data_IF_577051759433
#
_entry.id   IF_577051759433
#
_cell.length_a   1.000
_cell.length_b   1.000
_cell.length_c   1.000
_cell.angle_alpha   90.00
_cell.angle_beta   90.00
_cell.angle_gamma   90.00
#
_symmetry.space_group_name_H-M   'P 1'
#
loop_
_entity.id
_entity.type
_entity.pdbx_description
1 polymer ?
#
# COMPACT_ATOMS: atom_id res chain seq x y z
N UNK A 1 7.28 -25.20 -16.59
CA UNK A 1 6.98 -25.26 -15.20
C UNK A 1 5.67 -24.62 -14.91
N UNK A 2 5.33 -26.37 -14.68
CA UNK A 2 3.68 -26.41 -14.07
C UNK A 2 3.45 -25.78 -12.34
N UNK A 3 2.58 -24.91 -13.07
CA UNK A 3 2.48 -23.62 -11.71
C UNK A 3 1.78 -24.75 -10.78
N UNK A 4 2.19 -24.58 -9.26
CA UNK A 4 1.69 -25.11 -7.94
C UNK A 4 0.44 -24.55 -7.81
N UNK A 5 -0.20 -25.73 -7.67
CA UNK A 5 -1.71 -26.26 -7.55
C UNK A 5 -1.83 -25.88 -6.68
N UNK A 6 -3.22 -25.08 -5.70
CA UNK A 6 -3.48 -24.75 -4.68
C UNK A 6 -3.77 -26.05 -3.61
N UNK A 7 -3.71 -27.54 -4.01
CA UNK A 7 -3.68 -28.73 -4.06
C UNK A 7 -2.14 -29.46 -3.50
N UNK A 8 -1.13 -28.87 -3.54
CA UNK A 8 -0.02 -29.34 -3.57
C UNK A 8 0.66 -27.86 -2.47
N UNK A 9 0.07 -27.28 -2.52
CA UNK A 9 0.44 -26.07 -1.08
C UNK A 9 -0.13 -27.08 0.21
N UNK A 10 -1.69 -27.31 0.44
CA UNK A 10 -2.34 -27.83 1.43
C UNK A 10 -1.43 -28.91 1.52
N UNK A 11 -1.25 -30.24 0.68
CA UNK A 11 -0.94 -31.77 1.62
C UNK A 11 1.36 -31.07 1.98
N UNK A 12 1.91 -30.37 1.51
CA UNK A 12 2.95 -30.20 1.58
C UNK A 12 2.54 -29.21 3.66
N UNK A 13 1.52 -28.40 3.83
CA UNK A 13 1.04 -28.33 5.22
C UNK A 13 0.61 -29.35 6.07
N UNK A 14 0.35 -30.19 5.15
CA UNK A 14 0.01 -31.53 6.54
C UNK A 14 1.04 -32.07 7.09
N UNK A 15 2.54 -31.91 6.62
CA UNK A 15 4.01 -33.10 6.18
C UNK A 15 5.01 -32.57 7.28
N UNK A 16 4.60 -31.08 7.76
CA UNK A 16 5.67 -30.33 8.70
C UNK A 16 5.19 -29.60 9.19
N UNK A 17 5.33 -30.02 10.69
CA UNK A 17 4.70 -29.27 11.78
C UNK A 17 5.64 -27.95 12.47
N UNK A 18 6.20 -27.25 11.64
CA UNK A 18 7.03 -26.00 11.73
C UNK A 18 6.33 -24.71 11.27
N UNK A 19 5.21 -24.47 11.45
CA UNK A 19 4.03 -22.92 11.11
C UNK A 19 4.79 -21.99 12.15
N UNK A 20 6.16 -21.31 11.84
CA UNK A 20 7.07 -20.26 12.84
C UNK A 20 5.93 -19.06 12.23
N UNK A 21 4.91 -18.51 13.59
CA UNK A 21 4.14 -17.29 13.11
C UNK A 21 4.70 -16.70 13.60
N UNK A 22 5.08 -15.84 12.32
CA UNK A 22 6.18 -14.38 12.76
C UNK A 22 4.57 -13.83 12.32
N UNK A 23 4.23 -13.81 13.76
CA UNK A 23 3.04 -12.40 13.92
C UNK A 23 4.07 -11.07 13.83
N UNK A 24 3.89 -9.87 13.30
CA UNK A 24 3.76 -9.04 13.23
C UNK A 24 2.96 -8.50 14.17
N UNK A 25 3.59 -8.54 15.72
CA UNK A 25 2.69 -7.70 16.19
C UNK A 25 2.22 -6.38 16.04
N UNK A 26 1.03 -6.39 15.97
CA UNK A 26 0.90 -4.81 16.17
C UNK A 26 1.02 -4.53 17.59
N UNK A 27 1.24 -3.03 17.29
CA UNK A 27 1.57 -2.45 18.91
C UNK A 27 0.60 -2.66 19.71
N UNK A 28 0.55 -3.27 20.51
CA UNK A 28 -0.18 -3.52 21.46
C UNK A 28 -0.92 -2.69 22.05
N UNK A 29 -0.65 -1.32 21.88
CA UNK A 29 -1.14 0.19 22.23
C UNK A 29 -1.08 0.99 20.79
N UNK A 30 -2.06 0.66 19.86
CA UNK A 30 -1.95 2.08 18.99
C UNK A 30 -2.61 3.18 20.12
N UNK A 31 -1.64 4.30 20.06
CA UNK A 31 -2.05 5.90 20.85
C UNK A 31 -3.08 5.96 19.98
N UNK A 32 -4.53 6.00 21.02
CA UNK A 32 -5.77 6.17 20.56
C UNK A 32 -5.44 7.63 20.37
N UNK A 33 -6.01 8.55 19.17
CA UNK A 33 -6.16 9.55 19.44
C UNK A 33 -6.89 9.84 20.87
N UNK A 34 -6.37 11.19 21.55
CA UNK A 34 -7.31 11.44 22.92
C UNK A 34 -8.52 11.36 22.57
N UNK A 35 -9.58 10.67 23.33
CA UNK A 35 -11.31 10.86 23.12
C UNK A 35 -11.44 12.17 23.06
N UNK A 36 -11.79 12.89 21.99
CA UNK A 36 -12.29 14.34 21.69
C UNK A 36 -13.17 14.22 23.19
N UNK A 37 -13.33 14.91 23.69
CA UNK A 37 -13.72 15.17 25.66
C UNK A 37 -15.08 15.08 24.70
N UNK A 38 -16.00 14.30 25.36
CA UNK A 38 -17.50 14.37 25.02
C UNK A 38 -18.09 15.50 25.34
N UNK A 39 -18.86 16.31 24.72
CA UNK A 39 -19.37 17.62 24.90
C UNK A 39 -19.98 17.68 26.27
N UNK A 40 -19.48 17.58 27.08
CA UNK A 40 -19.64 18.14 28.54
C UNK A 40 -19.22 19.27 28.93
N UNK A 41 -20.64 20.28 28.73
CA UNK A 41 -20.95 21.47 28.88
C UNK A 41 -19.37 22.73 28.97
N UNK A 42 -19.05 22.78 27.80
CA UNK A 42 -18.29 23.62 27.49
C UNK A 42 -19.70 25.19 26.87
N UNK A 43 -20.10 25.60 27.57
CA UNK A 43 -20.26 26.83 27.14
C UNK A 43 -19.44 27.89 27.12
N UNK A 44 -18.15 27.54 26.40
CA UNK A 44 -17.21 28.46 25.37
C UNK A 44 -18.28 29.09 24.02
N UNK A 45 -18.76 29.71 23.47
CA UNK A 45 -19.38 30.54 22.85
C UNK A 45 -17.97 30.79 22.36
N UNK A 46 -17.28 30.27 21.79
CA UNK A 46 -16.09 31.03 20.84
C UNK A 46 -16.86 31.53 19.76
N UNK A 47 -17.27 32.97 19.74
CA UNK A 47 -17.34 33.66 18.96
C UNK A 47 -16.70 33.47 17.73
N UNK A 48 -16.69 32.49 16.68
CA UNK A 48 -15.83 32.56 15.65
C UNK A 48 -16.06 33.80 14.91
N UNK A 49 -15.05 34.74 14.70
CA UNK A 49 -15.19 36.28 14.12
C UNK A 49 -15.38 35.59 12.54
N UNK A 50 -16.39 35.91 12.74
CA UNK A 50 -17.03 35.02 10.92
C UNK A 50 -17.06 36.28 10.23
N UNK A 51 -16.10 36.21 9.68
CA UNK A 51 -15.59 37.50 8.64
C UNK A 51 -16.66 38.18 7.99
N UNK A 52 -18.28 38.19 7.79
CA UNK A 52 -19.12 38.16 7.61
C UNK A 52 -19.45 38.07 5.97
N UNK A 53 -18.74 37.06 4.96
CA UNK A 53 -18.82 36.86 4.23
C UNK A 53 -19.88 35.17 3.98
N UNK A 54 -20.38 35.32 3.31
CA UNK A 54 -21.46 33.85 2.94
C UNK A 54 -20.66 32.93 2.67
N UNK A 55 -20.91 32.04 2.73
CA UNK A 55 -20.16 30.70 2.14
C UNK A 55 -20.17 30.71 0.43
N UNK A 56 -21.32 31.34 0.08
CA UNK A 56 -21.29 31.25 -1.30
C UNK A 56 -20.06 32.46 -1.76
N UNK A 57 -19.99 33.67 -0.98
CA UNK A 57 -18.96 34.89 -1.13
C UNK A 57 -17.81 33.99 -1.24
N UNK A 58 -17.57 32.99 -0.18
CA UNK A 58 -16.30 32.68 0.40
C UNK A 58 -15.38 32.35 -0.88
N UNK A 59 -16.36 31.00 -1.23
CA UNK A 59 -16.28 30.41 -2.66
C UNK A 59 -15.95 30.95 -3.86
N UNK A 60 -16.71 31.90 -4.49
CA UNK A 60 -16.64 32.81 -5.36
C UNK A 60 -15.33 33.38 -4.95
N UNK A 61 -14.42 34.16 -3.84
CA UNK A 61 -13.61 34.92 -3.89
C UNK A 61 -12.19 33.43 -3.77
N UNK A 62 -12.59 32.49 -3.34
CA UNK A 62 -11.30 31.50 -3.80
C UNK A 62 -11.20 31.39 -5.01
N UNK A 63 -12.02 31.71 -6.28
CA UNK A 63 -11.87 31.62 -7.88
C UNK A 63 -11.49 29.69 -7.53
N UNK A 64 -12.38 29.11 -7.23
CA UNK A 64 -11.92 27.61 -7.52
C UNK A 64 -12.21 27.43 -9.19
N UNK A 65 -11.78 26.59 -10.18
CA UNK A 65 -11.90 26.39 -11.28
C UNK A 65 -12.82 25.21 -10.96
N UNK A 66 -14.14 25.25 -11.75
CA UNK A 66 -15.09 24.04 -11.69
C UNK A 66 -16.56 23.96 -10.76
N UNK A 67 -17.02 23.33 -10.62
CA UNK A 67 -17.72 23.03 -9.65
C UNK A 67 -17.49 22.69 -8.24
N UNK A 68 -18.48 23.11 -7.35
CA UNK A 68 -18.15 23.29 -5.83
C UNK A 68 -19.40 22.43 -5.36
N UNK A 69 -19.38 21.40 -4.72
CA UNK A 69 -20.61 20.96 -4.20
C UNK A 69 -20.33 20.74 -2.25
N UNK A 70 -21.40 20.82 -1.68
CA UNK A 70 -20.73 20.57 0.04
C UNK A 70 -22.47 20.84 0.64
N UNK A 71 -22.17 19.56 1.57
CA UNK A 71 -23.30 19.60 2.94
C UNK A 71 -22.40 20.14 4.50
N UNK A 72 -22.81 21.34 4.97
CA UNK A 72 -22.38 21.01 6.34
C UNK A 72 -23.51 20.64 7.30
N UNK A 73 -23.70 20.16 8.12
CA UNK A 73 -24.65 19.46 9.04
C UNK A 73 -24.44 19.71 10.41
N UNK A 74 -25.31 19.42 11.48
CA UNK A 74 -24.88 19.67 12.87
C UNK A 74 -25.19 17.82 12.79
N UNK A 75 -24.29 17.11 13.35
CA UNK A 75 -24.07 15.65 13.59
C UNK A 75 -25.20 15.18 14.81
N UNK A 76 -25.31 15.86 15.50
CA UNK A 76 -26.52 15.45 16.64
C UNK A 76 -28.15 15.59 15.87
N UNK A 77 -27.97 16.60 15.70
CA UNK A 77 -29.53 16.75 14.59
C UNK A 77 -30.26 16.28 13.39
N UNK A 78 -29.21 16.37 13.05
CA UNK A 78 -29.07 16.13 11.63
C UNK A 78 -29.57 17.79 11.04
N UNK A 79 -29.68 18.58 11.16
CA UNK A 79 -30.07 20.06 10.69
C UNK A 79 -29.13 20.93 9.75
N UNK A 80 -29.25 20.97 8.81
CA UNK A 80 -28.39 21.65 7.91
C UNK A 80 -28.16 22.55 8.02
N UNK A 81 -26.58 23.44 8.25
CA UNK A 81 -26.52 24.42 8.41
C UNK A 81 -25.95 25.23 7.01
N UNK A 82 -25.78 24.12 6.26
CA UNK A 82 -25.21 25.40 4.81
C UNK A 82 -24.83 23.88 4.33
N UNK A 83 -25.84 24.21 2.67
CA UNK A 83 -25.62 23.60 1.94
C UNK A 83 -25.14 24.03 0.10
N UNK A 84 -24.23 23.88 -0.53
CA UNK A 84 -24.52 24.00 -2.26
C UNK A 84 -24.55 23.08 -3.25
N UNK A 85 -25.45 22.67 -3.67
CA UNK A 85 -25.58 21.90 -4.59
C UNK A 85 -25.26 20.21 -3.90
N UNK A 86 -26.06 20.02 -2.56
CA UNK A 86 -25.94 18.74 -1.99
C UNK A 86 -26.01 17.52 -2.87
N UNK A 87 -26.89 17.36 -3.49
CA UNK A 87 -27.28 16.17 -4.27
C UNK A 87 -26.78 16.19 -5.39
N UNK A 88 -25.91 16.70 -5.64
CA UNK A 88 -24.79 16.87 -7.09
C UNK A 88 -23.38 15.45 -7.21
N UNK A 89 -23.85 14.77 -7.98
CA UNK A 89 -23.29 13.92 -8.12
C UNK A 89 -21.28 14.54 -8.32
N UNK A 90 -20.67 14.10 -7.53
CA UNK A 90 -18.81 14.48 -7.38
C UNK A 90 -18.24 13.06 -6.94
N UNK A 91 -17.10 13.55 -8.03
CA UNK A 91 -16.15 12.21 -7.67
C UNK A 91 -15.60 12.23 -6.35
N UNK A 92 -15.66 10.75 -5.46
CA UNK A 92 -15.76 10.96 -3.77
C UNK A 92 -14.16 10.80 -3.94
N UNK A 93 -13.37 10.80 -5.09
CA UNK A 93 -11.92 10.65 -4.60
C UNK A 93 -11.52 9.76 -3.49
N UNK A 94 -10.48 10.37 -2.25
CA UNK A 94 -10.22 9.42 -1.08
C UNK A 94 -11.33 9.38 0.12
N UNK A 95 -12.12 10.37 -0.40
CA UNK A 95 -13.14 10.07 0.43
C UNK A 95 -14.15 8.71 0.70
N UNK A 96 -14.08 8.12 -0.54
CA UNK A 96 -14.63 6.60 -1.07
C UNK A 96 -13.84 5.38 0.56
N UNK A 97 -12.62 5.97 0.52
CA UNK A 97 -12.34 4.99 1.60
C UNK A 97 -12.57 4.89 3.04
N UNK A 98 -13.59 5.52 3.60
CA UNK A 98 -14.24 5.61 4.36
C UNK A 98 -15.09 4.38 4.09
N UNK A 99 -16.08 4.62 3.15
CA UNK A 99 -16.70 3.38 3.11
C UNK A 99 -16.01 1.88 2.71
N UNK A 100 -15.19 1.80 1.96
CA UNK A 100 -14.23 0.66 1.66
C UNK A 100 -13.46 0.27 3.27
N UNK A 101 -13.46 1.25 4.59
CA UNK A 101 -12.62 0.58 5.48
C UNK A 101 -14.05 0.25 6.46
N UNK A 102 -15.44 0.89 6.21
CA UNK A 102 -16.21 -0.19 7.07
C UNK A 102 -16.74 -0.71 6.44
N UNK A 103 -16.45 -0.79 5.45
CA UNK A 103 -16.95 -2.50 4.64
C UNK A 103 -15.95 -3.32 5.49
N UNK A 104 -14.71 -3.42 4.96
CA UNK A 104 -13.94 -4.04 5.66
C UNK A 104 -13.81 -4.32 6.99
N UNK A 105 -14.23 -3.92 8.04
CA UNK A 105 -14.64 -3.70 9.15
C UNK A 105 -15.19 -4.89 9.18
N UNK A 106 -17.03 -4.34 8.88
CA UNK A 106 -18.24 -5.42 8.51
C UNK A 106 -17.49 -6.73 8.34
N UNK A 107 -16.92 -6.72 7.13
CA UNK A 107 -16.62 -7.98 6.36
C UNK A 107 -15.95 -9.07 7.11
N UNK A 108 -14.09 -8.75 7.64
CA UNK A 108 -13.53 -8.93 8.22
C UNK A 108 -13.49 -8.73 10.11
N UNK A 109 -13.76 -8.07 10.18
CA UNK A 109 -13.69 -7.71 11.50
C UNK A 109 -12.46 -7.01 12.37
N UNK A 110 -12.79 -6.58 13.25
CA UNK A 110 -11.43 -5.41 13.80
C UNK A 110 -10.32 -6.05 13.99
N UNK A 111 -10.02 -7.79 14.17
CA UNK A 111 -9.27 -8.08 14.50
C UNK A 111 -8.52 -9.33 13.53
N UNK A 112 -9.19 -9.02 12.41
CA UNK A 112 -8.48 -9.15 11.04
C UNK A 112 -7.55 -9.09 11.08
N UNK A 113 -6.40 -9.85 10.65
CA UNK A 113 -4.79 -9.50 10.20
C UNK A 113 -4.55 -10.44 9.00
N UNK A 114 -3.54 -9.11 7.89
CA UNK A 114 -3.13 -9.96 7.11
C UNK A 114 -1.65 -10.89 7.26
N UNK A 115 -1.22 -12.04 6.76
CA UNK A 115 -0.40 -12.79 6.66
C UNK A 115 0.63 -12.88 5.46
N UNK A 116 1.56 -12.34 5.24
CA UNK A 116 2.48 -12.96 4.35
C UNK A 116 3.70 -14.19 5.58
N UNK A 117 3.79 -15.15 4.61
CA UNK A 117 4.07 -16.67 5.10
C UNK A 117 5.41 -16.76 4.00
N UNK A 118 6.93 -17.72 4.96
CA UNK A 118 7.43 -18.32 4.48
C UNK A 118 7.29 -19.56 4.30
N UNK A 119 6.83 -20.31 3.29
CA UNK A 119 6.94 -21.64 3.22
C UNK A 119 7.92 -22.52 2.58
N UNK A 120 8.32 -23.55 3.27
CA UNK A 120 9.32 -24.82 2.62
C UNK A 120 8.47 -26.00 2.80
N UNK A 121 9.39 -26.65 1.43
CA UNK A 121 8.39 -28.23 1.13
C UNK A 121 9.44 -28.96 1.42
N UNK A 122 10.28 -29.14 2.47
CA UNK A 122 11.24 -30.18 2.31
C UNK A 122 11.57 -29.74 3.99
N UNK A 123 12.48 -30.59 4.53
CA UNK A 123 13.40 -30.53 5.50
C UNK A 123 14.00 -29.63 5.31
N UNK A 124 15.14 -29.24 6.87
CA UNK A 124 16.39 -28.42 6.69
C UNK A 124 17.51 -29.08 7.46
N UNK A 125 18.18 -29.41 6.92
CA UNK A 125 19.24 -30.21 7.66
C UNK A 125 20.66 -29.73 7.33
N UNK A 126 21.18 -29.89 8.37
CA UNK A 126 22.65 -28.94 8.66
C UNK A 126 22.51 -27.70 8.08
N UNK A 127 21.09 -26.83 8.34
CA UNK A 127 20.89 -25.52 7.98
C UNK A 127 20.39 -25.59 6.11
N UNK A 128 20.20 -26.61 5.66
CA UNK A 128 19.96 -26.86 3.97
C UNK A 128 18.55 -27.46 3.92
N UNK A 129 17.82 -25.92 3.27
CA UNK A 129 16.78 -26.42 2.99
C UNK A 129 16.26 -27.63 1.57
N UNK A 130 16.03 -28.97 1.93
CA UNK A 130 16.17 -29.84 1.37
C UNK A 130 14.76 -29.88 -0.01
N UNK A 131 14.30 -28.63 -0.28
CA UNK A 131 12.87 -28.21 -1.05
C UNK A 131 13.01 -26.86 -1.28
N UNK A 132 12.08 -26.46 -1.82
CA UNK A 132 11.81 -25.01 -1.89
C UNK A 132 11.57 -24.28 -1.27
N UNK A 133 11.68 -23.18 -1.11
CA UNK A 133 11.43 -21.88 -0.36
C UNK A 133 10.25 -20.89 -0.66
N UNK A 134 9.44 -21.01 -0.55
CA UNK A 134 8.47 -20.06 -1.09
C UNK A 134 7.41 -18.59 -0.26
N UNK A 135 7.69 -17.93 -0.72
CA UNK A 135 7.32 -16.65 -0.27
C UNK A 135 5.92 -16.53 -0.69
N UNK A 136 4.43 -16.65 0.37
CA UNK A 136 2.86 -16.62 0.18
C UNK A 136 3.03 -15.30 0.45
N UNK A 137 2.36 -14.48 -0.52
CA UNK A 137 1.22 -13.03 -0.14
C UNK A 137 0.10 -13.46 0.26
N UNK A 138 -0.15 -13.06 1.42
CA UNK A 138 -1.91 -12.75 2.01
C UNK A 138 -2.67 -12.12 1.87
N UNK A 139 -2.73 -11.34 0.70
CA UNK A 139 -3.26 -9.92 0.81
C UNK A 139 -2.61 -8.68 1.44
N UNK A 140 -1.41 -9.04 1.67
CA UNK A 140 -0.96 -7.65 2.69
C UNK A 140 -1.32 -6.28 2.50
N UNK A 141 -1.34 -4.97 2.27
CA UNK A 141 -1.63 -3.74 1.66
C UNK A 141 -0.41 -3.30 2.01
N UNK A 142 0.56 -3.38 3.37
CA UNK A 142 1.20 -2.85 4.00
C UNK A 142 2.58 -3.55 3.89
N UNK A 143 2.98 -4.77 3.37
CA UNK A 143 4.20 -5.26 3.02
C UNK A 143 5.45 -4.49 2.56
N UNK A 144 6.27 -4.26 3.06
CA UNK A 144 7.60 -3.68 3.09
C UNK A 144 9.06 -4.11 2.97
N UNK A 145 9.97 -3.45 2.34
CA UNK A 145 11.26 -4.16 2.13
C UNK A 145 11.42 -4.59 3.75
N UNK A 146 11.27 -3.78 4.65
CA UNK A 146 11.73 -3.80 5.81
C UNK A 146 11.23 -5.31 6.85
N UNK A 147 10.25 -5.83 6.10
CA UNK A 147 9.38 -6.70 6.44
C UNK A 147 9.96 -8.12 5.82
N UNK A 148 10.16 -7.89 4.85
CA UNK A 148 10.88 -8.95 4.31
C UNK A 148 12.22 -9.12 4.73
N UNK A 149 13.17 -8.08 5.39
CA UNK A 149 13.54 -8.04 5.90
C UNK A 149 14.24 -8.83 7.55
N UNK A 150 13.39 -8.59 7.99
CA UNK A 150 12.51 -9.45 9.45
C UNK A 150 12.30 -11.08 8.89
N UNK A 151 12.10 -11.29 7.83
CA UNK A 151 11.69 -12.30 7.66
C UNK A 151 12.81 -13.32 7.47
N UNK A 152 14.11 -12.54 6.64
CA UNK A 152 15.04 -12.80 6.16
C UNK A 152 15.80 -13.37 7.56
N UNK A 153 15.65 -12.21 8.28
CA UNK A 153 16.35 -12.39 9.97
C UNK A 153 16.04 -13.76 10.61
N UNK A 154 14.58 -13.71 10.54
CA UNK A 154 14.20 -14.96 11.27
C UNK A 154 14.34 -16.32 10.59
N UNK A 155 14.71 -16.42 9.44
CA UNK A 155 14.97 -17.34 8.81
C UNK A 155 16.44 -18.06 8.94
N UNK A 156 17.46 -16.93 8.72
CA UNK A 156 18.72 -17.16 9.25
C UNK A 156 18.91 -17.29 10.91
N UNK A 157 17.98 -17.20 11.44
CA UNK A 157 18.27 -17.61 13.35
C UNK A 157 17.81 -18.93 13.78
N UNK A 158 16.82 -19.50 12.34
CA UNK A 158 16.07 -20.76 12.53
C UNK A 158 17.67 -21.38 11.81
N UNK A 159 18.68 -21.13 11.46
CA UNK A 159 19.80 -21.73 11.19
C UNK A 159 20.00 -22.13 9.45
N UNK A 160 18.76 -21.33 8.83
CA UNK A 160 18.49 -21.52 7.51
C UNK A 160 19.71 -20.99 6.52
N UNK A 161 20.67 -21.94 6.05
CA UNK A 161 21.74 -20.78 5.28
C UNK A 161 21.78 -21.01 3.69
N UNK A 162 21.07 -22.28 3.41
CA UNK A 162 20.98 -22.77 1.81
C UNK A 162 19.64 -23.50 1.34
N UNK A 163 19.29 -22.90 0.02
CA UNK A 163 17.99 -23.96 -0.66
C UNK A 163 18.83 -24.57 -1.40
N UNK A 164 18.56 -26.05 -1.57
CA UNK A 164 18.84 -26.75 -2.74
C UNK A 164 17.96 -26.81 -3.55
N UNK A 165 16.94 -26.47 -3.48
CA UNK A 165 15.74 -25.97 -4.50
C UNK A 165 15.54 -24.76 -5.04
N UNK A 166 14.47 -24.16 -4.82
CA UNK A 166 14.17 -22.87 -5.75
C UNK A 166 13.33 -22.15 -4.62
N UNK A 167 13.60 -20.86 -4.89
CA UNK A 167 12.54 -19.77 -4.49
C UNK A 167 12.23 -19.28 -5.07
N UNK A 168 10.54 -19.00 -4.69
CA UNK A 168 9.44 -18.96 -5.67
C UNK A 168 8.87 -18.09 -4.75
N UNK A 169 7.76 -17.54 -5.45
CA UNK A 169 6.44 -16.21 -4.91
C UNK A 169 4.89 -16.91 -5.52
N UNK A 170 4.16 -17.00 -4.44
CA UNK A 170 3.15 -16.94 -4.56
C UNK A 170 2.12 -16.07 -3.91
N UNK A 171 1.39 -15.55 -5.28
CA UNK A 171 0.66 -14.39 -5.22
C UNK A 171 -1.11 -14.15 -5.25
N UNK A 172 -1.54 -15.77 -5.21
CA UNK A 172 -2.65 -16.38 -5.56
C UNK A 172 -3.82 -16.05 -4.39
N UNK A 173 -3.71 -15.18 -3.32
CA UNK A 173 -4.50 -14.81 -2.27
C UNK A 173 -5.85 -14.07 -2.69
N UNK A 174 -5.21 -12.81 -3.95
CA UNK A 174 -5.89 -12.26 -4.57
C UNK A 174 -5.67 -12.94 -6.42
N UNK A 175 -6.58 -11.75 -7.08
CA UNK A 175 -6.59 -11.62 -8.43
C UNK A 175 -5.61 -11.04 -8.72
N UNK A 176 -4.91 -11.21 -9.86
CA UNK A 176 -3.90 -10.09 -10.54
C UNK A 176 -4.88 -9.38 -11.00
N UNK A 177 -4.58 -7.88 -11.25
CA UNK A 177 -4.80 -6.70 -11.71
C UNK A 177 -3.41 -6.24 -12.59
N UNK A 178 -3.54 -5.67 -13.84
CA UNK A 178 -2.19 -4.60 -14.34
C UNK A 178 -2.46 -3.49 -13.47
N UNK A 179 -3.62 -3.33 -13.11
CA UNK A 179 -3.72 -1.62 -12.89
C UNK A 179 -5.03 -1.15 -12.24
N UNK A 180 -5.37 -0.70 -11.17
CA UNK A 180 -6.41 -0.03 -10.36
C UNK A 180 -7.53 0.23 -11.40
N UNK A 181 -7.15 1.05 -12.17
CA UNK A 181 -7.93 1.79 -13.14
C UNK A 181 -7.62 2.01 -14.72
N UNK A 182 -7.56 0.87 -16.07
CA UNK A 182 -7.08 0.78 -17.04
C UNK A 182 -7.25 2.19 -17.48
N UNK A 183 -8.57 3.30 -17.12
CA UNK A 183 -8.49 4.40 -18.02
C UNK A 183 -7.62 5.41 -17.53
N UNK A 184 -6.44 5.27 -16.62
CA UNK A 184 -5.34 5.84 -16.07
C UNK A 184 -4.29 5.54 -16.73
N UNK A 185 -3.21 6.12 -16.92
CA UNK A 185 -1.83 6.25 -17.04
C UNK A 185 -1.21 4.83 -16.49
N UNK A 186 -0.46 4.16 -17.30
CA UNK A 186 -0.07 3.23 -16.62
C UNK A 186 1.41 3.53 -15.80
N UNK A 187 2.20 4.23 -15.64
CA UNK A 187 3.33 4.78 -15.25
C UNK A 187 2.68 5.86 -13.47
N UNK A 188 1.53 6.27 -13.65
CA UNK A 188 0.94 6.65 -12.21
C UNK A 188 1.20 5.78 -11.11
N UNK A 189 2.13 6.04 -10.02
CA UNK A 189 2.36 5.55 -8.69
C UNK A 189 1.33 5.38 -7.84
N UNK A 190 0.14 5.48 -8.29
CA UNK A 190 -1.34 5.52 -7.54
C UNK A 190 -2.66 4.40 -8.40
N UNK A 191 -1.30 4.07 -9.66
CA UNK A 191 -2.61 2.81 -10.49
C UNK A 191 -1.58 1.81 -10.73
N UNK A 192 -0.94 1.16 -9.46
CA UNK A 192 0.25 -0.06 -9.16
C UNK A 192 -0.76 -1.39 -9.80
N UNK A 193 0.06 -2.19 -10.39
CA UNK A 193 -0.59 -3.69 -10.42
C UNK A 193 -1.53 -3.82 -8.96
N UNK A 194 -2.12 -5.05 -9.15
CA UNK A 194 -2.42 -5.20 -6.84
C UNK A 194 -2.88 -7.29 -7.49
N UNK A 195 -2.34 -7.81 -6.47
CA UNK A 195 -2.35 -9.24 -6.56
C UNK A 195 -2.18 -9.31 -5.04
N UNK A 196 -2.38 -10.59 -4.62
CA UNK A 196 -1.83 -11.56 -3.42
C UNK A 196 -0.57 -11.01 -2.35
N UNK A 197 0.35 -10.73 -3.56
CA UNK A 197 1.41 -10.33 -2.96
C UNK A 197 1.88 -8.82 -3.41
N UNK A 198 1.60 -7.88 -2.88
CA UNK A 198 2.25 -6.60 -2.82
C UNK A 198 3.67 -5.76 -1.87
N UNK A 199 4.39 -5.01 -2.77
CA UNK A 199 5.74 -4.93 -1.48
C UNK A 199 5.78 -3.60 -2.19
N UNK A 200 5.32 -2.53 -0.68
CA UNK A 200 5.95 -1.55 -0.84
C UNK A 200 4.55 -0.63 -2.10
N UNK A 201 3.50 -0.84 -1.99
CA UNK A 201 2.44 -0.91 -2.51
C UNK A 201 2.55 -0.79 -4.26
N UNK A 202 3.47 -1.92 -4.34
CA UNK A 202 3.68 -2.07 -5.55
C UNK A 202 4.81 -0.73 -6.46
N UNK A 203 5.22 -0.12 -5.62
CA UNK A 203 6.40 1.13 -5.79
C UNK A 203 7.36 0.97 -6.24
N UNK A 204 8.09 1.72 -6.90
CA UNK A 204 9.93 1.68 -6.46
C UNK A 204 10.24 3.24 -6.20
N UNK A 205 11.20 3.53 -5.94
CA UNK A 205 12.05 5.05 -5.66
C UNK A 205 12.22 5.44 -6.73
N UNK A 206 12.25 6.26 -7.22
CA UNK A 206 13.06 7.50 -8.00
C UNK A 206 14.48 8.27 -7.21
N UNK A 207 15.41 7.62 -7.55
CA UNK A 207 16.72 8.53 -6.95
C UNK A 207 17.58 9.46 -8.13
N UNK A 208 18.26 10.59 -7.60
CA UNK A 208 18.94 10.86 -8.49
C UNK A 208 19.51 12.06 -7.41
N UNK A 209 20.89 12.42 -8.03
CA UNK A 209 22.20 13.36 -7.51
C UNK A 209 22.79 13.93 -8.75
N UNK A 210 23.17 15.15 -8.13
CA UNK A 210 24.09 15.69 -9.55
C UNK A 210 25.35 15.66 -9.08
N UNK A 211 26.28 15.08 -10.33
CA UNK A 211 27.42 14.23 -10.36
C UNK A 211 28.29 14.67 -11.59
N UNK A 212 29.22 15.10 -11.16
CA UNK A 212 30.20 15.47 -12.33
C UNK A 212 29.64 16.26 -13.83
N UNK A 213 28.80 17.28 -13.19
CA UNK A 213 27.96 18.04 -14.20
C UNK A 213 26.94 17.22 -15.13
N UNK A 214 27.12 16.42 -14.73
CA UNK A 214 25.40 15.62 -15.12
C UNK A 214 24.39 15.03 -13.82
N UNK A 215 23.57 13.78 -14.11
CA UNK A 215 23.25 13.33 -12.94
C UNK A 215 23.29 12.15 -12.88
N UNK A 216 23.40 11.72 -11.53
CA UNK A 216 23.46 9.94 -11.46
C UNK A 216 22.12 9.58 -10.94
N UNK A 217 21.47 8.66 -11.51
CA UNK A 217 19.81 8.41 -10.96
C UNK A 217 19.85 7.14 -11.34
N UNK A 218 18.61 6.28 -10.36
CA UNK A 218 18.68 5.23 -9.59
C UNK A 218 17.16 4.67 -9.42
N UNK A 219 16.80 3.31 -9.10
CA UNK A 219 15.67 2.84 -8.67
C UNK A 219 16.10 1.99 -7.44
N UNK A 220 14.91 2.07 -6.52
CA UNK A 220 15.21 1.16 -5.40
C UNK A 220 13.65 0.85 -4.27
N UNK A 221 14.15 0.04 -4.06
CA UNK A 221 12.60 -0.89 -3.11
C UNK A 221 13.10 -0.28 -1.90
N UNK A 222 13.21 1.10 -1.69
CA UNK A 222 13.62 1.30 -0.34
C UNK A 222 11.83 1.29 0.79
N UNK A 223 12.46 0.91 2.12
CA UNK A 223 11.45 1.05 3.31
C UNK A 223 12.18 2.02 4.33
N UNK A 224 12.18 2.16 5.58
CA UNK A 224 12.91 2.94 6.62
C UNK A 224 14.01 2.19 6.67
N UNK A 225 14.07 0.92 6.68
CA UNK A 225 16.15 0.10 6.64
C UNK A 225 16.72 -0.24 5.68
N UNK A 226 16.05 -0.68 4.90
CA UNK A 226 16.32 -0.89 3.66
C UNK A 226 15.68 -0.65 2.33
N UNK A 227 16.75 -0.37 1.42
CA UNK A 227 16.67 0.19 -0.27
C UNK A 227 17.18 -0.53 -1.09
N UNK A 228 17.36 -2.05 -0.83
CA UNK A 228 18.10 -2.49 -2.18
C UNK A 228 17.74 -2.08 -3.57
N UNK A 229 18.73 -2.17 -4.62
CA UNK A 229 18.32 -1.77 -5.80
C UNK A 229 17.55 -2.60 -6.76
N UNK A 230 16.98 -1.91 -8.05
CA UNK A 230 15.86 -2.85 -8.44
C UNK A 230 16.32 -2.17 -9.71
N UNK A 231 15.87 -3.80 -10.38
CA UNK A 231 16.00 -3.31 -12.12
C UNK A 231 14.66 -3.80 -12.69
N UNK A 232 13.90 -3.35 -12.38
CA UNK A 232 12.29 -3.63 -12.92
C UNK A 232 12.06 -2.27 -13.24
N UNK A 233 12.74 -1.04 -13.14
CA UNK A 233 12.78 0.30 -13.22
C UNK A 233 14.07 0.75 -14.01
N UNK A 234 14.42 1.27 -15.12
CA UNK A 234 15.58 2.12 -15.54
C UNK A 234 15.14 3.92 -16.27
N UNK A 235 16.13 4.48 -15.62
CA UNK A 235 16.20 5.74 -16.57
C UNK A 235 16.99 6.18 -16.73
N UNK A 236 17.26 6.86 -18.31
CA UNK A 236 17.95 7.78 -18.88
C UNK A 236 17.48 9.36 -18.94
N UNK A 237 18.95 9.88 -18.11
CA UNK A 237 18.74 11.28 -18.44
C UNK A 237 18.96 12.16 -19.39
N UNK A 238 18.34 12.84 -20.61
CA UNK A 238 18.33 13.58 -21.27
C UNK A 238 18.29 14.86 -21.45
N UNK A 239 19.13 15.74 -22.76
CA UNK A 239 18.96 17.34 -22.41
C UNK A 239 17.68 17.10 -23.79
N UNK A 240 16.37 17.67 -23.29
CA UNK A 240 15.46 17.85 -24.38
C UNK A 240 14.44 19.28 -23.44
N UNK A 241 14.04 19.61 -24.14
CA UNK A 241 12.88 20.88 -23.51
C UNK A 241 11.56 19.92 -23.51
N UNK A 242 10.86 18.94 -24.34
CA UNK A 242 9.50 18.47 -23.96
C UNK A 242 9.32 17.43 -25.00
N UNK A 243 8.83 16.20 -24.58
CA UNK A 243 8.08 16.11 -22.89
C UNK A 243 9.33 16.18 -21.98
N UNK A 244 8.75 16.11 -20.82
CA UNK A 244 9.69 16.20 -19.69
C UNK A 244 9.87 15.00 -19.49
N UNK A 245 9.32 13.78 -20.17
CA UNK A 245 9.81 12.11 -19.84
C UNK A 245 9.08 11.55 -21.03
N UNK A 246 9.45 10.62 -20.96
CA UNK A 246 9.08 9.39 -22.00
C UNK A 246 8.56 8.37 -21.21
N UNK A 247 7.59 7.32 -21.39
CA UNK A 247 7.55 5.68 -20.97
C UNK A 247 7.30 5.32 -22.16
N UNK A 248 8.35 3.67 -21.72
CA UNK A 248 8.01 2.15 -22.47
C UNK A 248 8.32 1.79 -21.29
N UNK A 249 7.21 0.55 -21.62
CA UNK A 249 7.11 -0.74 -21.05
C UNK A 249 7.93 -1.84 -22.17
N UNK A 250 9.09 -2.76 -21.35
CA UNK A 250 9.68 -3.84 -22.12
C UNK A 250 9.37 -4.93 -21.80
N UNK A 251 8.50 -5.54 -21.64
CA UNK A 251 8.19 -7.32 -20.73
C UNK A 251 8.02 -6.32 -19.60
N UNK A 252 9.13 -7.20 -18.47
CA UNK A 252 8.78 -6.99 -16.95
C UNK A 252 9.74 -5.05 -16.77
N UNK A 253 10.07 -4.62 -17.34
CA UNK A 253 11.02 -3.71 -17.22
C UNK A 253 10.59 -2.61 -18.01
N UNK A 254 10.48 -1.30 -16.89
CA UNK A 254 9.64 -0.19 -17.58
C UNK A 254 10.84 0.69 -18.09
N UNK A 255 10.99 1.78 -18.35
CA UNK A 255 12.15 2.90 -18.62
C UNK A 255 11.34 4.21 -19.27
N UNK A 256 12.11 5.07 -18.71
CA UNK A 256 11.87 6.67 -18.61
C UNK A 256 12.79 7.30 -19.26
#
# INVERSE_FOLDING_TARGET
>A
MEALTRRSILAGLAATGIAARVGAEAPLSSPRPPQRPLAGTATAKAKAKTTGLSTDALIEAAKLGGEVSFLLADLASGEVIAARQPDRQMPPASTAKSITSLYALEALGSDYRFATRILATGPVEGGVLKGDLILAGGGDPTLSTDNLGDLAKVLGGLGLRRIDGTFGVWAGALPYVDAIDPGQPDWLGYNPAVSGLNLNFNRVNFTWERSGGGYQVGFDARAERFAPAVSVARMKVVARDLPIFTYDQRGTVESW
#
